data_IF_173241494782
#
_entry.id   IF_173241494782
#
_cell.length_a   1.000
_cell.length_b   1.000
_cell.length_c   1.000
_cell.angle_alpha   90.00
_cell.angle_beta   90.00
_cell.angle_gamma   90.00
#
_symmetry.space_group_name_H-M   'P 1'
#
loop_
_entity.id
_entity.type
_entity.pdbx_description
1 polymer ?
#
# COMPACT_ATOMS: atom_id res chain seq x y z
N UNK A 1 -69.20 -15.32 43.71
CA UNK A 1 -68.29 -17.05 43.29
C UNK A 1 -68.29 -16.26 41.56
N UNK A 2 -67.31 -16.70 41.24
CA UNK A 2 -66.45 -17.05 39.69
C UNK A 2 -65.94 -15.68 39.42
N UNK A 3 -64.26 -16.13 39.59
CA UNK A 3 -63.11 -15.52 38.77
C UNK A 3 -63.10 -14.57 37.92
N UNK A 4 -62.05 -13.58 38.33
CA UNK A 4 -61.51 -12.41 37.93
C UNK A 4 -60.61 -12.90 36.84
N UNK A 5 -60.72 -12.98 35.75
CA UNK A 5 -59.40 -12.82 34.38
C UNK A 5 -58.43 -12.22 34.92
N UNK A 6 -57.31 -12.64 35.21
CA UNK A 6 -55.99 -11.81 34.87
C UNK A 6 -55.53 -12.32 33.76
N UNK A 7 -55.31 -12.32 32.32
CA UNK A 7 -54.87 -12.36 31.56
C UNK A 7 -53.53 -11.60 31.65
N UNK A 8 -52.31 -11.94 31.98
CA UNK A 8 -50.46 -11.70 32.59
C UNK A 8 -50.11 -11.68 31.44
N UNK A 9 -50.22 -10.65 30.42
CA UNK A 9 -49.51 -10.52 29.42
C UNK A 9 -48.57 -10.58 29.51
N UNK A 10 -47.27 -11.30 29.85
CA UNK A 10 -45.50 -11.38 30.41
C UNK A 10 -45.18 -10.44 29.10
N UNK A 11 -44.65 -9.15 28.81
CA UNK A 11 -44.25 -8.67 27.76
C UNK A 11 -42.40 -9.41 27.78
N UNK A 12 -42.20 -9.92 27.58
CA UNK A 12 -40.27 -10.34 27.12
C UNK A 12 -39.93 -9.22 26.62
N UNK A 13 -39.06 -8.72 27.49
CA UNK A 13 -38.06 -7.93 27.64
C UNK A 13 -37.02 -8.63 26.99
N UNK A 14 -37.06 -8.36 24.96
CA UNK A 14 -35.66 -8.44 24.55
C UNK A 14 -34.88 -7.64 24.41
N UNK A 15 -33.91 -7.20 25.71
CA UNK A 15 -33.11 -7.00 25.74
C UNK A 15 -31.77 -6.98 24.55
N UNK A 16 -31.93 -6.57 23.50
CA UNK A 16 -30.57 -6.49 22.54
C UNK A 16 -29.37 -6.11 23.60
N UNK A 17 -28.06 -6.19 23.61
CA UNK A 17 -27.04 -6.38 23.60
C UNK A 17 -26.72 -5.03 22.69
N UNK A 18 -27.22 -3.99 22.36
CA UNK A 18 -26.48 -3.34 21.73
C UNK A 18 -24.76 -3.12 22.16
N UNK A 19 -24.03 -2.94 20.98
CA UNK A 19 -22.46 -2.77 21.52
C UNK A 19 -22.53 -1.05 21.93
N UNK A 20 -22.26 -0.88 23.02
CA UNK A 20 -21.91 0.32 23.90
C UNK A 20 -21.05 0.93 22.91
N UNK A 21 -20.91 1.84 21.90
CA UNK A 21 -19.88 2.58 21.02
C UNK A 21 -18.94 3.32 21.77
N UNK A 22 -17.70 3.12 21.95
CA UNK A 22 -16.67 3.98 22.69
C UNK A 22 -16.25 5.18 21.80
N UNK A 23 -17.14 6.51 22.54
CA UNK A 23 -16.90 7.95 22.08
C UNK A 23 -15.96 8.45 22.61
N UNK A 24 -14.98 8.20 24.02
CA UNK A 24 -14.09 8.88 24.57
C UNK A 24 -12.95 8.89 23.16
N UNK A 25 -12.83 10.36 23.17
CA UNK A 25 -11.27 11.12 22.43
C UNK A 25 -10.29 10.57 22.76
N UNK A 26 -9.53 9.95 22.01
CA UNK A 26 -7.85 9.66 22.49
C UNK A 26 -6.66 10.14 21.87
N UNK A 27 -5.93 10.52 22.36
CA UNK A 27 -4.40 10.71 21.28
C UNK A 27 -4.08 12.15 22.17
N UNK A 28 -2.83 13.11 21.75
CA UNK A 28 -2.61 14.18 22.06
C UNK A 28 -3.79 15.36 22.42
N UNK A 29 -3.86 15.65 23.01
CA UNK A 29 -4.82 16.81 22.99
C UNK A 29 -6.67 16.20 22.94
N UNK A 30 -6.51 15.04 22.31
CA UNK A 30 -7.73 14.12 22.36
C UNK A 30 -8.45 14.71 20.86
N UNK A 31 -7.28 14.80 19.72
CA UNK A 31 -7.37 15.04 18.41
C UNK A 31 -8.18 13.90 18.21
N UNK A 32 -8.22 13.07 18.29
CA UNK A 32 -8.95 11.74 17.66
C UNK A 32 -9.89 11.49 18.30
N UNK A 33 -11.48 11.61 17.70
CA UNK A 33 -12.83 11.80 18.54
C UNK A 33 -13.60 10.62 17.49
N UNK A 34 -15.08 10.77 18.40
CA UNK A 34 -15.88 9.91 17.10
C UNK A 34 -15.96 8.11 17.72
N UNK A 35 -16.51 7.21 17.54
CA UNK A 35 -17.08 5.97 17.60
C UNK A 35 -15.61 5.19 17.04
N UNK A 36 -15.72 4.29 17.23
CA UNK A 36 -14.70 3.29 16.95
C UNK A 36 -14.23 3.43 15.49
N UNK A 37 -15.62 3.33 14.50
CA UNK A 37 -15.35 3.23 13.38
C UNK A 37 -15.20 4.98 12.54
N UNK A 38 -15.54 5.73 13.00
CA UNK A 38 -14.80 6.95 12.58
C UNK A 38 -13.38 7.20 13.23
N UNK A 39 -13.07 6.55 14.28
CA UNK A 39 -11.36 6.51 14.38
C UNK A 39 -10.42 5.43 13.37
N UNK A 40 -10.91 4.85 13.53
CA UNK A 40 -10.00 3.67 12.30
C UNK A 40 -10.11 4.61 11.12
N UNK A 41 -11.37 5.40 10.69
CA UNK A 41 -11.16 5.49 9.26
C UNK A 41 -10.32 7.03 9.08
N UNK A 42 -10.53 7.47 10.55
CA UNK A 42 -9.29 8.78 10.10
C UNK A 42 -7.84 8.30 10.34
N UNK A 43 -7.53 7.34 11.40
CA UNK A 43 -6.17 6.26 11.14
C UNK A 43 -5.78 5.72 9.92
N UNK A 44 -7.08 5.20 9.58
CA UNK A 44 -7.15 4.91 8.12
C UNK A 44 -6.39 5.99 6.90
N UNK A 45 -7.10 7.53 6.90
CA UNK A 45 -6.91 8.32 6.33
C UNK A 45 -5.44 8.94 6.25
N UNK A 46 -4.96 9.17 7.40
CA UNK A 46 -3.60 9.08 7.82
C UNK A 46 -2.25 8.44 7.56
N UNK A 47 -2.44 7.14 7.15
CA UNK A 47 -1.84 5.89 6.36
C UNK A 47 -1.48 6.54 5.00
N UNK A 48 -2.45 7.18 4.71
CA UNK A 48 -2.59 7.53 3.42
C UNK A 48 -2.71 6.30 2.04
N UNK A 49 -2.66 6.63 1.01
CA UNK A 49 -2.40 5.62 0.25
C UNK A 49 -1.54 5.51 -0.63
N UNK A 50 -2.11 5.47 -1.91
CA UNK A 50 -0.56 5.38 -2.96
C UNK A 50 -0.32 6.64 -3.14
N UNK A 51 -0.38 7.70 -2.47
CA UNK A 51 0.63 8.82 -2.25
C UNK A 51 2.10 8.51 -1.63
N UNK A 52 1.95 7.35 -0.62
CA UNK A 52 2.56 6.92 0.44
C UNK A 52 2.89 5.94 0.00
N UNK A 53 2.80 5.44 -0.96
CA UNK A 53 3.55 4.31 -1.27
C UNK A 53 4.06 4.26 -2.38
N UNK A 54 3.87 5.65 -3.53
CA UNK A 54 4.82 5.90 -4.19
C UNK A 54 6.00 6.53 -4.16
N UNK A 55 6.33 7.27 -2.73
CA UNK A 55 7.45 7.68 -1.81
C UNK A 55 8.32 6.88 -1.66
N UNK A 56 7.74 5.68 -1.06
CA UNK A 56 8.67 4.32 -0.61
C UNK A 56 8.94 3.79 -2.37
N UNK A 57 7.91 2.97 -2.90
CA UNK A 57 8.86 3.01 -4.25
C UNK A 57 9.60 3.78 -5.06
N UNK A 58 9.50 5.46 -5.17
CA UNK A 58 10.41 6.42 -5.35
C UNK A 58 11.95 5.96 -5.02
N UNK A 59 12.04 5.89 -3.18
CA UNK A 59 13.22 5.60 -2.80
C UNK A 59 13.83 3.77 -3.80
N UNK A 60 12.93 2.76 -3.49
CA UNK A 60 13.21 1.64 -3.62
C UNK A 60 13.91 1.63 -4.86
N UNK A 61 13.00 2.79 -6.13
CA UNK A 61 13.37 2.46 -7.74
C UNK A 61 15.00 3.05 -7.46
N UNK A 62 14.99 3.86 -6.89
CA UNK A 62 16.49 4.85 -7.10
C UNK A 62 17.39 3.63 -6.34
N UNK A 63 17.71 2.99 -5.29
CA UNK A 63 18.19 2.18 -4.51
C UNK A 63 18.26 1.08 -5.79
N UNK A 64 17.06 0.45 -6.17
CA UNK A 64 17.36 -0.68 -6.97
C UNK A 64 18.14 -0.69 -8.14
N UNK A 65 18.35 0.36 -8.92
CA UNK A 65 19.00 1.05 -9.85
C UNK A 65 20.44 0.65 -9.58
N UNK A 66 21.10 1.37 -8.20
CA UNK A 66 22.04 1.89 -7.51
C UNK A 66 22.90 0.36 -7.09
N UNK A 67 21.72 -0.72 -6.66
CA UNK A 67 22.59 -1.87 -6.68
C UNK A 67 22.79 -2.94 -7.80
N UNK A 68 21.83 -2.46 -8.78
CA UNK A 68 23.03 -3.47 -10.23
C UNK A 68 23.45 -2.58 -10.66
N UNK A 69 23.53 -1.16 -10.72
CA UNK A 69 25.10 -0.55 -10.85
C UNK A 69 26.16 -1.19 -10.76
N UNK A 70 26.13 -1.47 -9.19
CA UNK A 70 27.25 -1.57 -8.41
C UNK A 70 27.53 -3.20 -8.28
N UNK A 71 26.34 -4.22 -9.28
CA UNK A 71 26.50 -5.20 -9.26
C UNK A 71 26.37 -6.08 -7.56
N UNK A 72 25.21 -5.66 -6.89
CA UNK A 72 25.43 -6.00 -5.54
C UNK A 72 23.83 -6.41 -6.05
N UNK A 73 23.46 -7.67 -6.38
CA UNK A 73 22.54 -8.47 -6.66
C UNK A 73 21.69 -8.74 -5.70
N UNK A 74 22.16 -9.12 -4.70
CA UNK A 74 21.54 -9.44 -3.39
C UNK A 74 20.52 -8.07 -2.78
N UNK A 75 21.35 -6.86 -2.72
CA UNK A 75 20.42 -5.39 -2.45
C UNK A 75 19.57 -5.32 -3.67
N UNK A 76 19.84 -5.80 -4.81
CA UNK A 76 18.64 -5.58 -6.04
C UNK A 76 17.83 -6.40 -5.72
N UNK A 77 17.64 -7.44 -5.42
CA UNK A 77 16.42 -9.09 -4.50
C UNK A 77 15.80 -7.96 -4.21
N UNK A 78 16.36 -7.41 -2.58
CA UNK A 78 15.63 -6.85 -1.42
C UNK A 78 14.98 -5.48 -1.98
N UNK A 79 15.47 -4.88 -3.06
CA UNK A 79 14.88 -3.86 -3.47
C UNK A 79 13.97 -3.72 -4.54
N UNK A 80 13.76 -5.01 -4.80
CA UNK A 80 12.51 -5.30 -6.17
C UNK A 80 11.27 -6.07 -4.83
N UNK A 81 12.05 -7.01 -4.11
CA UNK A 81 11.23 -7.34 -3.16
C UNK A 81 10.03 -6.33 -2.09
N UNK A 82 11.06 -5.16 -1.52
CA UNK A 82 10.05 -4.26 -0.86
C UNK A 82 9.60 -3.33 -1.67
N UNK A 83 9.79 -3.09 -3.04
CA UNK A 83 8.53 -3.00 -4.21
C UNK A 83 7.40 -3.64 -4.19
N UNK A 84 7.40 -5.09 -4.26
CA UNK A 84 5.82 -5.84 -4.45
C UNK A 84 5.33 -5.78 -2.90
N UNK A 85 6.11 -5.52 -2.12
CA UNK A 85 5.52 -5.08 -0.67
C UNK A 85 4.86 -3.74 -0.63
N UNK A 86 5.38 -3.33 -0.86
CA UNK A 86 5.13 -1.68 -0.81
C UNK A 86 3.60 -1.72 -1.78
N UNK A 87 3.72 -1.84 -2.87
CA UNK A 87 2.54 -2.13 -3.76
C UNK A 87 1.72 -3.06 -3.28
N UNK A 88 1.92 -3.71 -2.66
CA UNK A 88 0.32 -4.83 -2.32
C UNK A 88 0.23 -3.75 -1.24
N UNK A 89 0.69 -3.25 -0.44
CA UNK A 89 0.09 -2.38 0.99
C UNK A 89 -0.54 -1.38 0.94
N UNK A 90 -0.11 -1.12 -0.97
CA UNK A 90 -0.65 0.19 -1.77
C UNK A 90 -2.12 -0.10 -2.01
N UNK A 91 -2.34 -1.13 -3.03
CA UNK A 91 -3.54 -1.61 -3.29
C UNK A 91 -4.09 -2.08 -2.24
N UNK A 92 -3.70 -2.78 -0.70
CA UNK A 92 -4.98 -3.21 0.21
C UNK A 92 -5.82 -1.52 0.49
N UNK A 93 -4.93 -0.57 0.65
CA UNK A 93 -5.08 0.86 1.38
C UNK A 93 -5.69 1.36 -0.14
N UNK A 94 -5.36 1.50 -1.18
CA UNK A 94 -6.86 1.88 -2.35
C UNK A 94 -6.58 0.85 -3.92
N UNK A 95 -7.80 -0.15 -3.17
CA UNK A 95 -8.20 -1.36 -4.28
C UNK A 95 -8.86 -0.64 -5.51
N UNK A 96 -9.41 0.45 -5.72
CA UNK A 96 -9.59 1.19 -6.87
C UNK A 96 -8.18 1.52 -7.85
N UNK A 97 -6.68 1.29 -7.26
CA UNK A 97 -5.68 0.98 -8.61
C UNK A 97 -5.34 -0.41 -8.98
N UNK A 98 -6.09 -1.21 -8.72
CA UNK A 98 -6.08 -2.40 -8.77
C UNK A 98 -5.77 -2.94 -10.50
N UNK A 99 -6.42 -2.39 -10.98
CA UNK A 99 -6.77 -2.66 -12.25
C UNK A 99 -5.89 -1.59 -13.09
N UNK A 100 -5.27 -0.65 -13.18
CA UNK A 100 -4.10 -0.37 -13.68
C UNK A 100 -3.25 -1.03 -13.23
N UNK A 101 -2.63 -1.36 -12.20
CA UNK A 101 -1.30 -1.87 -11.49
C UNK A 101 -1.56 -2.98 -11.86
N UNK A 102 -2.18 -4.07 -12.46
CA UNK A 102 -2.12 -4.96 -12.87
C UNK A 102 -1.14 -5.80 -13.38
N UNK A 103 -0.83 -5.05 -14.99
CA UNK A 103 0.62 -5.36 -15.64
C UNK A 103 1.60 -5.31 -14.70
N UNK A 104 1.61 -4.07 -13.76
CA UNK A 104 2.81 -3.77 -12.99
C UNK A 104 3.75 -5.23 -12.21
N UNK A 105 2.35 -5.56 -11.67
CA UNK A 105 2.13 -6.43 -10.74
C UNK A 105 2.49 -7.60 -10.86
N UNK A 106 1.79 -8.38 -12.38
CA UNK A 106 1.67 -9.72 -12.90
C UNK A 106 2.53 -10.35 -13.70
N UNK A 107 3.35 -8.82 -14.70
CA UNK A 107 4.26 -9.05 -15.67
C UNK A 107 5.52 -8.19 -15.10
N UNK A 108 5.19 -7.22 -15.09
CA UNK A 108 6.70 -5.99 -14.51
C UNK A 108 7.62 -6.47 -13.67
N UNK A 109 7.09 -6.89 -12.22
CA UNK A 109 7.87 -7.34 -10.63
C UNK A 109 8.57 -8.59 -11.53
N UNK A 110 7.53 -9.57 -11.35
CA UNK A 110 8.02 -10.88 -11.61
C UNK A 110 9.57 -10.89 -12.99
N UNK A 111 9.02 -9.55 -13.73
CA UNK A 111 10.53 -9.66 -14.80
C UNK A 111 11.36 -9.51 -14.66
N UNK A 112 11.41 -7.97 -13.57
CA UNK A 112 12.33 -7.71 -12.82
C UNK A 112 13.09 -8.67 -11.75
N UNK A 113 12.82 -9.25 -11.58
CA UNK A 113 13.09 -10.62 -10.31
C UNK A 113 14.14 -11.24 -11.34
N UNK A 114 13.50 -12.07 -11.80
CA UNK A 114 14.31 -12.86 -13.00
C UNK A 114 15.31 -12.17 -13.86
N UNK A 115 15.33 -10.76 -13.82
CA UNK A 115 16.90 -10.39 -14.53
C UNK A 115 17.85 -10.15 -13.54
N UNK A 116 17.44 -9.99 -12.23
CA UNK A 116 17.82 -9.43 -10.99
C UNK A 116 18.98 -10.92 -10.97
N UNK A 117 18.26 -12.02 -10.89
CA UNK A 117 18.85 -13.55 -10.44
C UNK A 117 19.83 -13.96 -11.31
N UNK A 118 20.16 -13.61 -12.99
CA UNK A 118 20.51 -13.77 -13.87
C UNK A 118 22.34 -13.12 -13.51
N UNK A 119 22.01 -11.97 -12.37
CA UNK A 119 23.73 -11.31 -12.30
C UNK A 119 24.23 -10.84 -13.66
N UNK A 120 23.66 -10.08 -14.33
CA UNK A 120 24.25 -9.91 -15.63
C UNK A 120 23.48 -8.29 -15.79
N UNK A 121 24.58 -7.49 -15.04
CA UNK A 121 24.17 -6.34 -15.75
C UNK A 121 24.04 -5.30 -16.79
N UNK A 122 24.90 -5.43 -18.06
CA UNK A 122 24.00 -5.75 -19.44
C UNK A 122 22.28 -5.87 -19.70
N UNK A 123 21.92 -7.21 -18.93
CA UNK A 123 20.97 -7.39 -19.34
C UNK A 123 20.04 -6.21 -17.60
N UNK A 124 20.25 -6.22 -16.97
CA UNK A 124 19.98 -5.19 -15.73
C UNK A 124 19.36 -4.42 -16.65
N UNK A 125 20.64 -3.53 -17.36
CA UNK A 125 20.58 -1.86 -17.56
C UNK A 125 19.16 -1.87 -18.88
N UNK A 126 19.04 -3.04 -19.42
CA UNK A 126 18.00 -3.36 -20.50
C UNK A 126 16.45 -3.36 -19.71
N UNK A 127 16.53 -4.34 -18.81
CA UNK A 127 15.33 -4.62 -17.93
C UNK A 127 15.25 -3.41 -17.00
N UNK A 128 16.19 -2.92 -16.49
CA UNK A 128 15.57 -1.68 -15.93
C UNK A 128 14.71 -0.05 -16.74
N UNK A 129 15.55 0.06 -17.89
CA UNK A 129 15.11 0.70 -18.73
C UNK A 129 13.18 0.45 -19.12
N UNK A 130 13.14 -0.46 -19.64
CA UNK A 130 11.87 -1.74 -19.74
C UNK A 130 10.85 -1.45 -18.41
N UNK A 131 11.80 -1.92 -16.89
CA UNK A 131 10.83 -1.36 -15.98
C UNK A 131 10.68 -0.06 -15.18
N UNK A 132 11.34 1.12 -15.79
CA UNK A 132 11.42 2.39 -16.07
C UNK A 132 10.16 2.83 -16.61
N UNK A 133 9.75 2.24 -18.27
CA UNK A 133 8.67 2.41 -18.86
C UNK A 133 7.50 1.93 -18.35
N UNK A 134 7.44 1.08 -17.61
CA UNK A 134 6.15 0.33 -17.44
C UNK A 134 5.75 0.98 -15.84
N UNK A 135 6.59 1.98 -14.58
CA UNK A 135 6.29 2.98 -14.06
C UNK A 135 5.35 4.04 -14.69
N UNK A 136 6.25 4.63 -15.68
CA UNK A 136 5.47 5.53 -16.63
C UNK A 136 4.15 5.42 -17.47
N UNK A 137 3.58 3.76 -17.76
CA UNK A 137 2.74 3.41 -18.20
C UNK A 137 1.53 3.75 -16.97
N UNK A 138 2.11 2.98 -16.27
CA UNK A 138 1.11 3.00 -14.71
C UNK A 138 0.89 4.54 -14.63
N UNK A 139 1.93 5.36 -14.20
CA UNK A 139 1.29 7.13 -14.27
C UNK A 139 0.33 7.24 -15.06
N UNK A 140 0.69 7.21 -16.33
CA UNK A 140 -0.32 7.52 -17.53
C UNK A 140 -1.22 6.94 -17.33
N UNK A 141 -1.95 5.85 -17.00
CA UNK A 141 -2.97 5.55 -16.62
C UNK A 141 -4.08 5.41 -15.67
N UNK A 142 -3.64 6.03 -14.52
CA UNK A 142 -3.63 6.91 -13.23
C UNK A 142 -4.01 8.58 -13.45
N UNK A 143 -3.64 8.94 -14.75
CA UNK A 143 -3.63 10.81 -15.60
C UNK A 143 -2.75 11.44 -14.59
N UNK A 144 -1.69 10.66 -14.24
CA UNK A 144 -0.34 11.24 -13.62
C UNK A 144 0.44 11.23 -14.49
N UNK A 145 1.01 11.56 -15.52
CA UNK A 145 1.66 11.86 -16.56
C UNK A 145 2.50 12.46 -16.43
N UNK A 146 2.02 13.76 -15.64
CA UNK A 146 3.21 14.80 -15.27
C UNK A 146 4.37 14.36 -14.16
N UNK A 147 3.68 13.22 -13.52
CA UNK A 147 4.83 12.52 -13.17
C UNK A 147 5.59 11.41 -13.65
N UNK A 148 6.84 12.14 -14.41
CA UNK A 148 8.05 10.90 -15.46
C UNK A 148 8.92 10.65 -15.00
N UNK A 149 8.91 9.27 -14.45
CA UNK A 149 10.28 8.74 -13.89
C UNK A 149 11.04 8.64 -14.93
N UNK A 150 12.38 8.80 -14.69
CA UNK A 150 13.95 8.87 -15.35
C UNK A 150 14.89 7.65 -14.08
N UNK A 151 16.17 7.48 -15.27
CA UNK A 151 16.58 6.78 -14.45
C UNK A 151 17.28 7.54 -13.27
N UNK A 152 18.08 7.91 -12.25
CA UNK A 152 18.36 7.90 -11.49
C UNK A 152 20.03 8.66 -11.56
N UNK A 153 20.19 9.81 -11.51
CA UNK A 153 21.20 10.59 -12.15
C UNK A 153 22.52 10.62 -10.81
N UNK A 154 21.70 10.91 -9.86
CA UNK A 154 22.20 10.99 -8.22
C UNK A 154 22.04 10.04 -7.50
N UNK A 155 23.15 9.36 -6.89
CA UNK A 155 22.83 8.55 -5.46
C UNK A 155 22.74 9.38 -4.56
N UNK A 156 21.49 9.53 -4.11
CA UNK A 156 20.86 10.42 -2.55
C UNK A 156 21.50 9.35 -1.25
N UNK A 157 21.40 7.49 -1.52
CA UNK A 157 21.71 6.54 -0.03
C UNK A 157 22.74 6.69 0.18
N UNK A 158 23.37 6.81 1.32
CA UNK A 158 25.08 6.41 1.61
C UNK A 158 25.26 4.80 1.23
N UNK A 159 24.45 3.86 0.37
CA UNK A 159 25.06 2.40 0.57
C UNK A 159 25.62 2.57 -1.24
N UNK A 160 26.91 1.82 -0.86
CA UNK A 160 28.05 1.57 -1.63
C UNK A 160 28.68 0.52 -1.72
N UNK A 161 29.02 -0.15 -2.58
CA UNK A 161 29.72 -1.74 -2.99
C UNK A 161 31.09 -1.53 -3.69
#
# INVERSE_FOLDING_TARGET
>A
MKKLGVILLSSILIYSCQPQENTTAVGPEGWLEGNTEEKLDEVAHQLGGFSRTMVEVSYRYSELYWAGMDENWGYADHQVEHIIEAMEDGLKRRPVRAESSKTFMEETLPMMEEIIKKENKEEFIKGFQMFTSACNACHAKEGESFIMIQTPENRTSPVRF
#
